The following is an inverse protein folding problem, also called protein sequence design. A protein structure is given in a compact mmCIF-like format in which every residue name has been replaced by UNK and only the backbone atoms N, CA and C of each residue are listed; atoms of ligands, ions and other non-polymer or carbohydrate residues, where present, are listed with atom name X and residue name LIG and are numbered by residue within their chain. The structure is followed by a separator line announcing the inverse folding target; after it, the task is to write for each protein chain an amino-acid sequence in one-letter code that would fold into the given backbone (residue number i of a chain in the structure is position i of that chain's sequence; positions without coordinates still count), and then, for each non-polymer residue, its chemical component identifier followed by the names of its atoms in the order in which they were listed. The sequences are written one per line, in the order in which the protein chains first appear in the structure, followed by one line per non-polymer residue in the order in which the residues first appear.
data_IF_946112352911
#
_entry.id   IF_946112352911
#
_cell.length_a   1.000
_cell.length_b   1.000
_cell.length_c   1.000
_cell.angle_alpha   90.00
_cell.angle_beta   90.00
_cell.angle_gamma   90.00
#
_symmetry.space_group_name_H-M   'P 1'
#
loop_
_entity.id
_entity.type
_entity.pdbx_description
1 polymer ?
#
# COMPACT_ATOMS: atom_id res chain seq x y z
N UNK A 1 -2.44 -15.30 -13.85
CA UNK A 1 -1.35 -16.53 -13.63
C UNK A 1 -0.66 -16.63 -12.23
N UNK A 2 -0.85 -17.34 -11.11
CA UNK A 2 0.00 -17.03 -9.68
C UNK A 2 1.24 -18.13 -10.06
N UNK A 3 2.38 -18.05 -9.59
CA UNK A 3 3.62 -18.14 -9.20
C UNK A 3 3.56 -18.93 -8.00
N UNK A 4 4.34 -19.99 -7.66
CA UNK A 4 4.49 -20.35 -6.41
C UNK A 4 6.21 -21.16 -6.37
N UNK A 5 7.07 -20.27 -4.97
CA UNK A 5 7.97 -21.26 -5.40
C UNK A 5 7.86 -22.47 -4.38
N UNK A 6 9.39 -23.44 -5.22
CA UNK A 6 9.20 -24.76 -4.60
C UNK A 6 10.67 -25.12 -4.28
N UNK A 7 11.21 -26.00 -3.37
CA UNK A 7 11.83 -26.79 -3.71
C UNK A 7 13.46 -26.41 -4.52
N UNK A 8 12.92 -26.75 -6.03
CA UNK A 8 13.61 -27.00 -7.09
C UNK A 8 13.85 -25.48 -7.29
N UNK A 9 13.06 -24.30 -6.75
CA UNK A 9 13.03 -22.80 -7.31
C UNK A 9 14.07 -22.09 -7.18
N UNK A 10 14.76 -21.76 -8.08
CA UNK A 10 16.21 -21.05 -7.90
C UNK A 10 15.94 -19.17 -8.25
N UNK A 11 16.52 -18.69 -6.97
CA UNK A 11 16.61 -17.02 -6.73
C UNK A 11 18.18 -16.65 -6.71
N UNK A 12 18.37 -16.15 -8.26
CA UNK A 12 19.51 -15.45 -8.05
C UNK A 12 19.67 -13.86 -8.25
N UNK A 13 20.20 -12.98 -8.16
CA UNK A 13 20.37 -11.28 -7.77
C UNK A 13 20.83 -10.98 -9.19
N UNK A 14 19.94 -10.29 -10.00
CA UNK A 14 19.98 -9.75 -11.62
C UNK A 14 21.10 -8.32 -11.41
N UNK A 15 22.08 -8.52 -11.71
CA UNK A 15 23.14 -7.92 -11.35
C UNK A 15 23.32 -6.71 -12.78
N UNK A 16 22.50 -6.61 -13.67
CA UNK A 16 22.48 -5.78 -15.09
C UNK A 16 21.61 -4.62 -15.04
N UNK A 17 21.79 -3.14 -14.47
CA UNK A 17 20.53 -2.13 -14.52
C UNK A 17 19.95 -1.91 -15.09
N UNK A 18 18.64 -2.50 -15.32
CA UNK A 18 17.36 -2.64 -16.05
C UNK A 18 16.07 -1.64 -14.85
N UNK A 19 15.52 -1.07 -15.88
CA UNK A 19 14.37 0.13 -15.49
C UNK A 19 13.12 -0.92 -15.26
N UNK A 20 12.61 -1.52 -14.67
CA UNK A 20 11.17 -1.79 -14.06
C UNK A 20 10.29 -0.91 -14.54
N UNK A 21 9.72 -1.97 -15.68
CA UNK A 21 8.22 -1.04 -16.52
C UNK A 21 7.83 -0.18 -14.68
N UNK A 22 7.23 1.04 -15.08
CA UNK A 22 6.46 1.80 -13.67
C UNK A 22 5.65 1.00 -13.12
N UNK A 23 5.48 0.50 -12.25
CA UNK A 23 4.69 -0.14 -11.61
C UNK A 23 3.84 1.17 -10.50
N UNK A 24 3.00 1.31 -10.21
CA UNK A 24 1.62 0.70 -11.15
C UNK A 24 0.89 1.21 -12.34
N UNK A 25 0.48 0.88 -12.92
CA UNK A 25 -0.29 1.03 -14.27
C UNK A 25 -1.34 1.70 -13.93
N UNK A 26 -2.47 1.56 -13.19
CA UNK A 26 -3.40 2.64 -13.02
C UNK A 26 -3.21 2.85 -11.41
N UNK A 27 -2.63 4.24 -11.26
CA UNK A 27 -3.10 4.71 -10.10
C UNK A 27 -4.46 5.59 -9.71
N UNK A 28 -5.04 5.68 -8.83
CA UNK A 28 -6.20 6.28 -8.37
C UNK A 28 -5.39 7.54 -8.05
N UNK A 29 -6.21 8.79 -8.88
CA UNK A 29 -5.47 10.17 -8.35
C UNK A 29 -6.82 10.47 -7.33
N UNK A 30 -7.96 9.70 -8.07
CA UNK A 30 -9.33 10.40 -7.01
C UNK A 30 -9.74 9.10 -6.08
N UNK A 31 -9.45 9.53 -5.05
CA UNK A 31 -9.97 9.14 -4.10
C UNK A 31 -11.95 9.00 -3.48
N UNK A 32 -12.23 10.17 -4.62
CA UNK A 32 -13.76 9.72 -3.98
C UNK A 32 -14.44 9.15 -4.96
N UNK A 33 -13.59 8.48 -6.01
CA UNK A 33 -13.76 7.36 -6.48
C UNK A 33 -13.74 5.59 -5.75
N UNK A 34 -14.20 5.90 -5.11
CA UNK A 34 -13.37 4.55 -3.76
C UNK A 34 -15.11 4.63 -3.60
N UNK A 35 -16.14 5.05 -3.84
CA UNK A 35 -16.96 5.23 -2.94
C UNK A 35 -18.37 4.49 -4.17
N UNK A 36 -17.62 4.59 -4.85
CA UNK A 36 -18.23 3.69 -6.94
C UNK A 36 -17.93 2.45 -6.73
N UNK A 37 -16.82 2.12 -6.27
CA UNK A 37 -16.08 0.64 -5.83
C UNK A 37 -16.79 -0.24 -5.49
N UNK A 38 -17.03 -1.83 -5.60
CA UNK A 38 -17.49 -2.72 -4.83
C UNK A 38 -16.75 -2.89 -3.39
N UNK A 39 -17.33 -2.87 -2.63
CA UNK A 39 -16.46 -3.17 -1.15
C UNK A 39 -15.34 -4.36 -1.76
N UNK A 40 -14.59 -4.66 -1.05
CA UNK A 40 -13.28 -5.59 -1.26
C UNK A 40 -12.49 -5.33 -2.88
N UNK A 41 -12.62 -4.31 -3.42
CA UNK A 41 -12.26 -3.49 -4.32
C UNK A 41 -10.50 -3.59 -4.20
N UNK A 42 -9.47 -4.57 -4.26
CA UNK A 42 -8.31 -3.75 -4.55
C UNK A 42 -7.97 -2.52 -5.55
N UNK A 43 -7.25 -1.51 -4.41
CA UNK A 43 -6.48 0.12 -5.20
C UNK A 43 -5.43 0.26 -5.16
N UNK A 44 -4.53 0.92 -6.40
CA UNK A 44 -3.76 1.42 -6.36
C UNK A 44 -3.72 3.32 -6.32
N UNK A 45 -2.92 3.60 -5.39
CA UNK A 45 -3.18 4.96 -4.46
C UNK A 45 -2.01 5.33 -4.67
N UNK A 46 -2.18 6.77 -4.79
CA UNK A 46 -1.10 7.74 -4.73
C UNK A 46 -1.35 9.27 -4.14
N UNK A 47 -1.10 9.43 -2.83
CA UNK A 47 -1.49 10.29 -1.81
C UNK A 47 -0.01 10.82 -1.07
N UNK A 48 0.19 12.09 -0.55
CA UNK A 48 0.22 12.65 0.46
C UNK A 48 0.31 12.03 2.31
N UNK A 49 0.95 11.61 2.60
CA UNK A 49 0.36 11.13 4.61
C UNK A 49 0.30 12.55 5.00
N UNK A 50 -0.04 13.17 5.37
CA UNK A 50 -0.18 14.32 6.06
C UNK A 50 -0.79 14.30 8.06
N UNK A 51 -1.13 12.85 8.32
CA UNK A 51 -1.01 12.44 9.46
C UNK A 51 -1.12 11.15 10.17
N UNK A 52 -0.47 10.55 11.19
CA UNK A 52 -0.06 9.85 11.52
C UNK A 52 -0.62 9.49 13.01
N UNK A 53 -1.33 8.64 13.46
CA UNK A 53 -2.53 8.35 14.38
C UNK A 53 -1.19 7.48 15.69
N UNK A 54 -1.21 7.48 16.61
CA UNK A 54 -1.30 6.59 17.55
C UNK A 54 -0.98 4.75 16.90
N UNK A 55 -0.43 3.78 17.55
CA UNK A 55 -0.93 3.09 17.33
C UNK A 55 -1.71 1.87 18.42
N UNK A 56 -2.99 1.29 17.84
CA UNK A 56 -3.85 1.01 18.17
C UNK A 56 -4.01 -0.74 18.43
N UNK A 57 -3.55 -1.33 19.17
CA UNK A 57 -3.81 -3.04 19.52
C UNK A 57 -4.98 -3.39 19.68
N UNK A 58 -5.07 -4.40 18.70
CA UNK A 58 -6.81 -5.21 18.92
C UNK A 58 -6.48 -6.56 18.98
N UNK A 59 -7.72 -7.10 18.82
CA UNK A 59 -7.72 -8.99 19.25
C UNK A 59 -7.13 -9.41 17.75
N UNK A 60 -6.63 -8.78 16.81
CA UNK A 60 -5.96 -9.17 15.31
C UNK A 60 -4.95 -8.67 15.02
N UNK A 61 -3.88 -7.74 16.26
CA UNK A 61 -3.01 -7.28 16.06
C UNK A 61 -2.95 -5.88 15.89
N UNK A 62 -1.57 -5.11 15.81
CA UNK A 62 -1.67 -3.87 16.02
C UNK A 62 -1.69 -3.49 14.77
N UNK A 63 -2.56 -2.32 14.24
CA UNK A 63 -2.47 -1.15 13.55
C UNK A 63 -2.49 0.35 13.77
N UNK A 64 -2.16 0.99 12.69
CA UNK A 64 -2.34 2.41 12.70
C UNK A 64 -3.23 3.10 11.96
N UNK A 65 -3.84 4.23 12.12
CA UNK A 65 -4.67 4.92 11.06
C UNK A 65 -3.60 6.05 10.57
N UNK A 66 -3.37 6.21 9.22
CA UNK A 66 -2.90 7.08 8.20
C UNK A 66 -4.10 8.09 7.99
N UNK A 67 -4.02 9.25 7.82
CA UNK A 67 -4.70 10.60 6.84
C UNK A 67 -3.64 10.60 5.58
N UNK A 68 -4.13 10.71 4.63
CA UNK A 68 -3.94 10.85 3.53
C UNK A 68 -4.50 12.14 2.35
N UNK A 69 -3.66 12.65 2.05
CA UNK A 69 -4.30 13.88 1.10
C UNK A 69 -3.40 13.47 -0.03
N UNK A 70 -4.80 13.42 -1.13
CA UNK A 70 -4.68 13.48 -2.72
C UNK A 70 -4.69 14.84 -3.45
N UNK A 71 -4.10 14.54 -4.83
CA UNK A 71 -3.56 15.89 -5.53
C UNK A 71 -5.17 17.19 -5.39
N UNK A 72 -6.44 16.25 -4.97
CA UNK A 72 -7.66 16.65 -5.12
C UNK A 72 -7.65 17.51 -3.59
N UNK A 73 -6.88 17.53 -2.85
CA UNK A 73 -7.36 17.95 -1.43
C UNK A 73 -8.59 17.17 -0.81
N UNK A 74 -8.62 15.84 -1.22
CA UNK A 74 -9.51 15.20 -0.54
C UNK A 74 -8.89 14.45 0.78
N UNK A 75 -9.14 14.62 1.71
CA UNK A 75 -8.83 13.16 2.86
C UNK A 75 -9.21 12.17 3.48
N UNK A 76 -8.61 10.93 3.45
CA UNK A 76 -8.79 9.43 3.18
C UNK A 76 -7.88 9.41 4.74
N UNK A 77 -8.95 8.40 5.58
CA UNK A 77 -8.36 7.29 6.62
C UNK A 77 -7.68 5.92 6.15
N UNK A 78 -6.69 5.74 5.80
CA UNK A 78 -6.04 4.38 6.16
C UNK A 78 -6.16 3.36 7.28
N UNK A 79 -6.02 2.00 7.41
CA UNK A 79 -5.62 0.92 8.35
C UNK A 79 -4.66 0.75 8.28
N UNK A 80 -3.01 0.81 8.44
CA UNK A 80 -1.85 0.08 8.04
C UNK A 80 -1.64 -0.94 9.67
N UNK A 81 -1.78 -2.51 9.15
CA UNK A 81 -1.16 -3.31 9.48
C UNK A 81 -0.28 -4.04 9.82
N UNK A 82 0.68 -4.88 11.07
CA UNK A 82 1.64 -5.22 11.14
C UNK A 82 2.70 -5.20 10.83
N UNK A 83 3.63 -5.39 10.22
CA UNK A 83 5.04 -5.34 10.12
C UNK A 83 5.14 -4.23 9.13
N UNK A 84 3.98 -3.59 8.05
CA UNK A 84 4.13 -2.40 7.16
C UNK A 84 4.25 -1.37 8.05
N UNK A 85 4.12 -1.17 9.53
CA UNK A 85 4.02 -0.18 10.13
C UNK A 85 5.40 0.09 10.21
N UNK A 86 6.34 -0.77 10.19
CA UNK A 86 7.96 -0.54 10.76
C UNK A 86 9.11 -0.78 9.80
N UNK A 87 8.54 -1.17 8.01
CA UNK A 87 9.30 -1.50 7.24
C UNK A 87 9.31 -0.23 6.34
N UNK A 88 7.86 0.52 6.28
CA UNK A 88 8.22 2.17 5.86
C UNK A 88 8.36 3.21 6.49
N UNK A 89 9.21 2.97 7.73
CA UNK A 89 9.56 4.51 8.03
C UNK A 89 8.12 5.58 8.01
N UNK A 90 7.16 5.33 8.02
CA UNK A 90 6.41 6.52 8.45
C UNK A 90 6.58 7.05 10.33
N UNK A 91 7.90 7.69 10.73
CA UNK A 91 8.38 7.30 11.47
C UNK A 91 8.60 9.27 11.91
#
# INVERSE_FOLDING_TARGET
MELYLTRKTVVEPYKVPFQMLPFPKYIILNLADFVKLPNRTLVDIMAIVVYLDTIHCTMWGPFRKIVVINARWSLHTIKVWGDLLNKNALH
#
